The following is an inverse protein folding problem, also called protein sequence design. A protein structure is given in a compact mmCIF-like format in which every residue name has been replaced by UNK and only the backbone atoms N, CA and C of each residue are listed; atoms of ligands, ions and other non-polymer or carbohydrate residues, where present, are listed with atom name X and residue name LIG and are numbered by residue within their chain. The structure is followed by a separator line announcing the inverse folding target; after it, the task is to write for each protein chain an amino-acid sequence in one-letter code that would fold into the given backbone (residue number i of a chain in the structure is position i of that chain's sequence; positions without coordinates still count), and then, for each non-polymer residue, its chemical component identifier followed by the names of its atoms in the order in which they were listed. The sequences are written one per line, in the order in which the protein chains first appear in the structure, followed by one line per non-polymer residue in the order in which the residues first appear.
data_IF_787124433402
#
_entry.id   IF_787124433402
#
_cell.length_a   1.000
_cell.length_b   1.000
_cell.length_c   1.000
_cell.angle_alpha   90.00
_cell.angle_beta   90.00
_cell.angle_gamma   90.00
#
_symmetry.space_group_name_H-M   'P 1'
#
loop_
_entity.id
_entity.type
_entity.pdbx_description
1 polymer ?
#
# COMPACT_ATOMS: atom_id res chain seq x y z
N UNK A 1 12.62 -15.91 32.72
CA UNK A 1 13.11 -16.23 31.73
C UNK A 1 12.15 -16.21 30.21
N UNK A 2 11.14 -15.96 30.55
CA UNK A 2 9.79 -15.60 29.36
C UNK A 2 9.79 -14.67 28.80
N UNK A 3 10.18 -13.11 30.05
CA UNK A 3 9.51 -11.94 29.28
C UNK A 3 10.72 -11.77 28.58
N UNK A 4 12.10 -12.09 29.13
CA UNK A 4 13.36 -11.51 28.43
C UNK A 4 13.03 -11.67 27.32
N UNK A 5 12.89 -12.97 26.57
CA UNK A 5 12.48 -13.66 25.38
C UNK A 5 11.12 -13.02 24.31
N UNK A 6 10.51 -12.43 25.28
CA UNK A 6 8.88 -11.99 24.76
C UNK A 6 9.47 -10.79 23.77
N UNK A 7 10.22 -9.85 25.07
CA UNK A 7 11.34 -8.53 24.37
C UNK A 7 12.45 -8.71 23.05
N UNK A 8 12.75 -9.90 23.56
CA UNK A 8 14.04 -10.18 22.48
C UNK A 8 13.43 -10.75 21.06
N UNK A 9 12.27 -11.19 21.01
CA UNK A 9 11.24 -11.01 20.02
C UNK A 9 10.47 -10.31 18.92
N UNK A 10 10.17 -8.82 19.67
CA UNK A 10 9.77 -7.80 19.78
C UNK A 10 11.01 -6.88 18.59
N UNK A 11 11.85 -7.01 19.67
CA UNK A 11 12.67 -6.34 19.06
C UNK A 11 13.58 -6.58 17.62
N UNK A 12 13.67 -7.69 17.26
CA UNK A 12 13.78 -8.91 16.21
C UNK A 12 13.04 -8.46 14.95
N UNK A 13 11.52 -8.67 15.82
CA UNK A 13 10.44 -8.11 13.96
C UNK A 13 10.60 -6.46 14.01
N UNK A 14 10.73 -5.70 15.02
CA UNK A 14 10.81 -4.17 14.55
C UNK A 14 11.80 -3.71 14.07
N UNK A 15 13.43 -4.32 14.27
CA UNK A 15 14.74 -4.65 13.16
C UNK A 15 14.03 -4.91 11.76
N UNK A 16 13.39 -6.33 12.06
CA UNK A 16 13.01 -6.71 10.52
C UNK A 16 12.18 -5.89 9.35
N UNK A 17 10.96 -4.99 10.39
CA UNK A 17 10.21 -3.85 9.65
C UNK A 17 10.88 -2.85 9.12
N UNK A 18 12.10 -2.47 9.82
CA UNK A 18 13.12 -1.48 9.36
C UNK A 18 13.70 -1.38 8.40
N UNK A 19 14.47 -3.03 8.52
CA UNK A 19 15.12 -3.20 7.32
C UNK A 19 14.53 -3.64 5.86
N UNK A 20 13.19 -3.59 5.92
CA UNK A 20 11.84 -3.47 4.94
C UNK A 20 11.81 -2.27 4.67
N UNK A 21 11.54 -1.37 5.79
CA UNK A 21 11.00 -0.10 5.10
C UNK A 21 12.41 1.17 4.78
N UNK A 22 13.59 0.66 5.15
CA UNK A 22 14.52 1.40 4.26
C UNK A 22 14.59 0.91 2.52
N UNK A 23 14.64 -0.46 2.07
CA UNK A 23 14.78 -1.00 1.24
C UNK A 23 13.23 -0.47 0.06
N UNK A 24 12.33 -0.62 0.65
CA UNK A 24 11.18 0.39 0.36
C UNK A 24 11.05 1.73 -0.07
N UNK A 25 11.84 2.72 0.70
CA UNK A 25 11.98 3.94 0.73
C UNK A 25 13.40 3.96 -0.72
N UNK A 26 14.11 2.99 -0.95
CA UNK A 26 14.92 2.88 -1.95
C UNK A 26 14.50 2.89 -3.12
N UNK A 27 13.50 2.07 -2.94
CA UNK A 27 12.65 1.51 -4.43
C UNK A 27 12.07 2.85 -4.64
N UNK A 28 11.55 3.60 -3.51
CA UNK A 28 10.41 4.95 -3.98
C UNK A 28 11.19 5.64 -4.33
N UNK A 29 12.17 6.28 -4.23
CA UNK A 29 13.24 7.01 -4.95
C UNK A 29 13.16 6.87 -6.13
N UNK A 30 13.54 6.08 -6.66
CA UNK A 30 13.56 5.56 -7.66
C UNK A 30 12.43 5.98 -8.96
N UNK A 31 11.50 6.27 -8.41
CA UNK A 31 10.43 6.86 -9.05
C UNK A 31 9.91 8.37 -8.97
N UNK A 32 11.26 8.84 -7.99
CA UNK A 32 10.83 10.38 -7.49
C UNK A 32 9.99 10.01 -6.53
N UNK A 33 9.17 9.45 -5.29
CA UNK A 33 8.77 9.63 -4.49
C UNK A 33 9.28 9.48 -3.00
N UNK A 34 9.37 10.27 -2.26
CA UNK A 34 9.88 10.90 -1.22
C UNK A 34 9.17 10.41 0.45
N UNK A 35 9.37 9.54 1.21
CA UNK A 35 8.65 8.97 2.09
C UNK A 35 9.69 9.46 3.20
N UNK A 36 8.52 10.61 3.91
CA UNK A 36 8.80 11.33 5.33
C UNK A 36 9.10 9.91 6.48
N UNK A 37 9.71 10.31 7.20
CA UNK A 37 10.18 9.50 8.53
C UNK A 37 9.32 8.55 8.82
N UNK A 38 9.06 7.34 8.48
CA UNK A 38 8.30 6.20 9.59
C UNK A 38 8.91 5.28 10.14
N UNK A 39 8.53 5.10 11.52
CA UNK A 39 8.99 4.01 12.14
C UNK A 39 8.74 3.03 12.15
N UNK A 40 9.48 1.92 12.52
CA UNK A 40 8.63 0.23 12.28
C UNK A 40 7.95 0.30 13.77
N UNK A 41 7.87 0.36 14.47
CA UNK A 41 6.44 0.94 15.26
C UNK A 41 5.37 1.28 14.72
N UNK A 42 5.17 2.59 13.91
CA UNK A 42 4.28 2.98 13.31
C UNK A 42 3.65 2.09 12.15
N UNK A 43 4.71 1.61 11.35
CA UNK A 43 4.10 0.61 10.27
C UNK A 43 3.57 -0.78 11.11
N UNK A 44 4.49 -1.19 12.30
CA UNK A 44 3.71 -2.61 12.88
C UNK A 44 2.41 -2.03 13.47
N UNK A 45 1.65 -0.84 13.72
CA UNK A 45 0.55 -0.35 14.70
C UNK A 45 -0.19 0.06 13.66
N UNK A 46 -0.15 0.05 11.99
CA UNK A 46 -0.95 0.85 11.08
C UNK A 46 -1.60 -0.72 10.36
N UNK A 47 -0.62 -1.79 10.64
CA UNK A 47 -0.73 -3.32 10.02
C UNK A 47 -1.52 -4.16 10.63
N UNK A 48 -1.05 -4.09 12.18
CA UNK A 48 -2.16 -4.79 13.22
C UNK A 48 -3.18 -4.09 13.73
N UNK A 49 -3.68 -3.01 13.29
CA UNK A 49 -4.71 -1.91 13.39
C UNK A 49 -5.78 -2.47 13.24
N UNK A 50 -7.17 -1.68 14.22
CA UNK A 50 -8.57 -2.11 13.46
C UNK A 50 -8.75 -1.62 12.16
N UNK A 51 -9.31 -1.93 11.10
CA UNK A 51 -9.77 -1.55 10.39
C UNK A 51 -11.07 -1.65 10.11
N UNK A 52 -12.20 -1.33 8.94
CA UNK A 52 -13.54 -1.15 8.65
C UNK A 52 -13.62 -2.10 7.53
N UNK A 53 -12.68 -2.71 6.90
CA UNK A 53 -13.10 -3.44 5.46
C UNK A 53 -12.47 -5.12 6.23
N UNK A 54 -12.98 -5.96 5.76
CA UNK A 54 -12.63 -7.32 5.82
C UNK A 54 -11.36 -7.89 4.47
N UNK A 55 -10.77 -6.96 4.72
CA UNK A 55 -9.07 -7.55 4.20
C UNK A 55 -8.20 -8.29 5.48
N UNK A 56 -7.61 -9.32 4.82
CA UNK A 56 -7.29 -10.23 5.66
C UNK A 56 -5.67 -10.22 5.28
N UNK A 57 -5.10 -9.45 4.45
CA UNK A 57 -3.64 -8.82 4.35
C UNK A 57 -2.82 -8.93 5.40
N UNK A 58 -1.79 -9.96 5.96
CA UNK A 58 -0.98 -10.08 7.31
C UNK A 58 -0.10 -8.84 6.67
N UNK A 59 0.76 -8.83 8.17
CA UNK A 59 2.17 -8.34 8.32
C UNK A 59 3.21 -9.17 7.41
N UNK A 60 3.06 -10.50 7.22
CA UNK A 60 3.52 -11.23 6.72
C UNK A 60 3.58 -11.39 5.15
N UNK A 61 2.82 -11.04 4.64
CA UNK A 61 2.00 -10.88 2.96
C UNK A 61 2.68 -10.11 2.84
N UNK A 62 2.67 -8.61 3.81
CA UNK A 62 3.39 -7.62 3.42
C UNK A 62 4.69 -7.45 3.34
N UNK A 63 5.89 -7.66 4.24
CA UNK A 63 6.86 -7.89 4.36
C UNK A 63 7.29 -9.03 3.19
N UNK A 64 7.16 -9.49 2.48
CA UNK A 64 7.33 -10.59 1.54
C UNK A 64 6.95 -10.07 0.36
N UNK A 65 6.31 -9.07 0.09
CA UNK A 65 6.30 -8.52 -1.14
C UNK A 65 6.22 -6.91 -1.38
N UNK A 66 7.59 -7.04 -2.08
CA UNK A 66 7.75 -5.49 -2.49
C UNK A 66 6.76 -4.82 -2.76
N UNK A 67 5.90 -4.73 -3.45
CA UNK A 67 4.73 -4.20 -4.00
C UNK A 67 3.97 -3.65 -2.76
N UNK A 68 3.60 -4.39 -2.18
CA UNK A 68 2.35 -4.49 -0.95
C UNK A 68 2.86 -3.68 0.37
N UNK A 69 4.45 -3.63 0.11
CA UNK A 69 5.26 -3.28 1.49
C UNK A 69 5.19 -2.15 1.08
N UNK A 70 5.48 -1.48 -0.37
CA UNK A 70 5.18 0.07 -1.10
C UNK A 70 4.04 0.55 -0.95
N UNK A 71 2.74 -0.17 -1.25
CA UNK A 71 1.62 0.49 -0.80
C UNK A 71 1.90 0.79 0.62
N UNK A 72 1.72 0.02 1.43
CA UNK A 72 1.70 0.49 3.12
C UNK A 72 1.89 1.54 3.51
N UNK A 73 3.34 1.64 3.07
CA UNK A 73 4.36 2.81 2.91
C UNK A 73 4.08 3.82 3.22
N UNK A 74 3.31 3.86 1.68
CA UNK A 74 2.82 5.14 0.96
C UNK A 74 1.39 5.49 1.59
N UNK A 75 0.64 4.77 2.12
CA UNK A 75 -0.71 4.93 2.52
C UNK A 75 -0.21 6.14 4.21
N UNK A 76 0.77 5.48 5.13
CA UNK A 76 0.83 5.67 6.00
C UNK A 76 2.04 7.19 5.63
N UNK A 77 3.11 6.96 4.82
CA UNK A 77 3.44 8.47 4.95
C UNK A 77 2.25 9.63 4.15
N UNK A 78 1.46 9.45 3.59
CA UNK A 78 0.31 10.15 3.15
C UNK A 78 -0.64 10.86 4.43
N UNK A 79 -0.82 9.90 4.89
CA UNK A 79 -1.66 10.00 6.31
C UNK A 79 -0.73 11.01 7.44
N UNK A 80 0.11 10.66 7.52
CA UNK A 80 1.49 11.11 8.27
C UNK A 80 1.38 12.91 7.68
N UNK A 81 1.64 12.78 6.22
CA UNK A 81 1.62 14.99 5.69
C UNK A 81 0.42 14.99 5.88
N UNK A 82 -0.75 14.28 5.67
CA UNK A 82 -2.31 15.39 6.33
C UNK A 82 -1.98 15.06 8.02
N UNK A 83 -1.05 15.11 8.89
CA UNK A 83 -1.08 15.67 10.22
C UNK A 83 -1.86 14.61 11.00
N UNK A 84 -2.30 13.09 10.03
CA UNK A 84 -2.61 12.06 11.11
C UNK A 84 -1.98 11.40 12.10
N UNK A 85 -1.96 11.00 13.25
CA UNK A 85 -0.75 9.84 13.86
C UNK A 85 -1.20 8.78 13.65
N UNK A 86 -0.37 8.11 13.47
CA UNK A 86 0.02 6.60 12.91
C UNK A 86 -0.40 5.62 14.28
N UNK A 87 -1.59 5.31 14.57
CA UNK A 87 -1.66 4.00 15.82
C UNK A 87 -2.64 2.89 14.63
N UNK A 88 -2.98 2.12 16.08
CA UNK A 88 -3.81 0.83 15.47
C UNK A 88 -5.16 1.42 15.38
N UNK A 89 -5.71 2.43 15.26
CA UNK A 89 -7.00 2.95 15.37
C UNK A 89 -7.10 4.17 14.27
N UNK A 90 -6.11 4.65 13.80
CA UNK A 90 -5.99 5.34 12.63
C UNK A 90 -6.98 5.64 11.31
N UNK A 91 -6.84 3.93 10.82
CA UNK A 91 -7.57 3.81 9.62
C UNK A 91 -9.41 3.85 10.06
N UNK A 92 -9.61 3.62 11.54
CA UNK A 92 -11.26 3.70 11.63
C UNK A 92 -11.91 5.41 12.27
N UNK A 93 -10.86 5.67 12.87
CA UNK A 93 -10.93 7.13 13.57
C UNK A 93 -10.98 8.03 12.62
N UNK A 94 -10.27 7.86 11.37
CA UNK A 94 -10.35 8.68 10.09
C UNK A 94 -11.68 8.70 8.99
N UNK A 95 -12.10 9.63 8.30
CA UNK A 95 -12.75 9.86 7.45
C UNK A 95 -12.75 8.78 6.23
N UNK A 96 -13.68 7.78 5.73
CA UNK A 96 -13.33 7.03 4.70
C UNK A 96 -12.61 7.57 4.10
N UNK A 97 -13.43 8.55 3.54
CA UNK A 97 -12.88 9.95 2.15
C UNK A 97 -11.27 9.69 2.21
N UNK A 98 -10.81 10.22 3.26
CA UNK A 98 -9.16 10.06 3.68
C UNK A 98 -8.46 8.82 3.61
N UNK A 99 -9.08 7.93 3.89
CA UNK A 99 -8.41 6.46 3.85
C UNK A 99 -8.17 6.18 2.16
N UNK A 100 -9.66 6.34 1.43
CA UNK A 100 -9.53 5.89 0.22
C UNK A 100 -8.68 6.94 -0.38
N UNK A 101 -8.42 8.34 -0.25
CA UNK A 101 -7.32 9.25 -1.22
C UNK A 101 -6.43 8.56 -0.91
N UNK A 102 -5.82 8.30 0.26
CA UNK A 102 -4.28 7.84 0.35
C UNK A 102 -4.19 6.33 -0.18
N UNK A 103 -5.36 5.44 -0.32
CA UNK A 103 -5.42 4.13 -0.49
C UNK A 103 -4.84 4.35 -2.31
N UNK A 104 -5.82 5.03 -2.75
CA UNK A 104 -5.67 5.29 -4.42
C UNK A 104 -4.21 5.90 -4.81
N UNK A 105 -3.58 6.66 -3.59
CA UNK A 105 -2.54 7.24 -4.16
C UNK A 105 -1.47 6.26 -4.07
N UNK A 106 -1.36 5.45 -3.14
CA UNK A 106 -0.63 3.99 -2.92
C UNK A 106 -0.62 3.31 -4.03
N UNK A 107 -1.92 2.69 -3.92
CA UNK A 107 -2.17 2.03 -5.60
C UNK A 107 -1.25 2.67 -6.58
N UNK A 108 -1.57 3.88 -7.17
CA UNK A 108 -0.80 4.36 -8.14
C UNK A 108 0.37 4.48 -8.10
N UNK A 109 1.24 4.31 -6.91
CA UNK A 109 2.28 4.69 -6.77
C UNK A 109 3.22 3.31 -6.94
N UNK A 110 2.41 2.15 -6.20
CA UNK A 110 2.54 0.81 -6.42
C UNK A 110 2.59 0.51 -7.99
N UNK A 111 1.70 0.80 -8.58
CA UNK A 111 1.50 0.23 -10.09
C UNK A 111 2.31 1.06 -11.20
N UNK A 112 3.17 2.51 -10.74
CA UNK A 112 4.06 3.46 -11.30
C UNK A 112 5.37 2.39 -10.85
N UNK A 113 5.77 2.03 -9.81
CA UNK A 113 6.89 1.32 -9.75
C UNK A 113 7.31 -0.34 -10.18
N UNK A 114 5.82 -0.58 -10.25
CA UNK A 114 5.96 -1.69 -10.54
C UNK A 114 6.08 -1.63 -12.67
N UNK A 115 5.30 -1.22 -12.74
CA UNK A 115 5.96 -0.48 -14.26
C UNK A 115 7.40 -0.25 -14.70
N UNK A 116 7.84 0.61 -13.84
CA UNK A 116 9.58 0.75 -13.59
C UNK A 116 10.34 -0.27 -13.73
N UNK A 117 9.83 -1.04 -12.74
CA UNK A 117 10.31 -3.05 -12.95
C UNK A 117 10.23 -3.53 -13.70
N UNK A 118 9.19 -3.13 -14.60
CA UNK A 118 9.18 -3.95 -15.81
C UNK A 118 7.97 -5.01 -15.56
N UNK A 119 7.61 -5.04 -14.44
CA UNK A 119 6.56 -6.62 -13.68
C UNK A 119 4.59 -5.80 -14.24
N UNK A 120 4.65 -6.35 -15.31
CA UNK A 120 3.22 -6.49 -15.77
C UNK A 120 2.56 -7.58 -15.50
N UNK A 121 2.99 -7.93 -14.82
CA UNK A 121 2.55 -9.41 -14.08
C UNK A 121 1.59 -9.08 -13.12
N UNK A 122 2.54 -8.21 -12.26
CA UNK A 122 2.06 -7.40 -10.93
C UNK A 122 1.02 -6.28 -11.14
N UNK A 123 1.25 -5.57 -12.26
CA UNK A 123 0.07 -4.94 -12.85
C UNK A 123 -1.74 -5.23 -13.16
N UNK A 124 -1.60 -6.27 -13.70
CA UNK A 124 -2.17 -7.24 -14.20
C UNK A 124 -3.25 -7.74 -12.59
N UNK A 125 -2.59 -8.34 -12.04
CA UNK A 125 -3.02 -8.96 -11.09
C UNK A 125 -3.51 -8.25 -10.18
N UNK A 126 -3.25 -6.63 -9.87
CA UNK A 126 -3.51 -5.56 -9.10
C UNK A 126 -4.39 -4.96 -9.81
N UNK A 127 -4.52 -4.44 -10.86
CA UNK A 127 -5.81 -4.62 -11.51
C UNK A 127 -6.98 -5.09 -11.81
N UNK A 128 -6.70 -6.62 -11.37
CA UNK A 128 -7.58 -7.62 -11.10
C UNK A 128 -8.64 -6.99 -10.06
N UNK A 129 -7.48 -7.53 -8.72
CA UNK A 129 -7.94 -7.69 -7.61
C UNK A 129 -9.02 -5.53 -7.11
N UNK A 130 -8.28 -5.03 -8.03
CA UNK A 130 -9.16 -3.62 -7.79
C UNK A 130 -10.33 -3.25 -8.12
N UNK A 131 -10.42 -3.57 -9.62
CA UNK A 131 -11.82 -4.25 -9.68
C UNK A 131 -13.18 -5.25 -9.46
N UNK A 132 -12.35 -6.38 -8.87
CA UNK A 132 -13.50 -6.89 -8.32
C UNK A 132 -13.49 -6.63 -6.69
N UNK A 133 -12.43 -6.40 -5.62
CA UNK A 133 -12.43 -5.45 -4.49
C UNK A 133 -13.44 -4.45 -4.28
N UNK A 134 -12.59 -3.41 -5.01
CA UNK A 134 -12.93 -2.22 -4.94
C UNK A 134 -13.98 -1.58 -5.63
N UNK A 135 -14.30 -1.70 -7.09
CA UNK A 135 -15.42 -1.01 -8.22
C UNK A 135 -16.13 -1.38 -7.93
N UNK A 136 -16.46 -3.10 -7.68
CA UNK A 136 -17.45 -4.07 -7.98
C UNK A 136 -18.14 -4.60 -6.74
N UNK A 137 -17.42 -4.74 -5.83
CA UNK A 137 -17.80 -5.56 -4.47
C UNK A 137 -17.92 -4.82 -3.00
N UNK A 138 -17.17 -3.39 -3.13
CA UNK A 138 -16.63 -2.51 -1.88
C UNK A 138 -17.85 -1.96 -1.18
N UNK A 139 -18.00 -2.13 -0.24
CA UNK A 139 -19.88 -1.37 0.52
C UNK A 139 -19.01 -0.10 1.16
N UNK A 140 -17.95 -0.13 1.45
CA UNK A 140 -17.09 1.43 2.14
C UNK A 140 -16.49 2.28 1.10
N UNK A 141 -16.33 1.85 -0.03
CA UNK A 141 -15.92 3.04 -1.07
C UNK A 141 -17.20 4.50 -1.28
N UNK A 142 -16.36 5.63 -0.63
CA UNK A 142 -17.50 7.06 -0.79
C UNK A 142 -17.79 7.04 -2.12
N UNK A 143 -19.29 7.58 -2.79
CA UNK A 143 -19.83 7.30 -4.08
C UNK A 143 -18.73 8.46 -4.69
N UNK A 144 -18.63 9.47 -3.94
CA UNK A 144 -17.64 11.02 -4.47
C UNK A 144 -16.32 10.20 -5.02
N UNK A 145 -15.82 8.95 -4.73
CA UNK A 145 -14.19 8.75 -5.25
C UNK A 145 -14.27 7.75 -5.78
N UNK A 146 -15.62 6.99 -6.36
CA UNK A 146 -15.73 5.96 -7.06
C UNK A 146 -15.38 6.39 -8.65
N UNK A 147 -15.60 7.92 -9.10
CA UNK A 147 -14.70 8.98 -10.39
C UNK A 147 -13.20 7.92 -10.51
N UNK A 148 -12.78 8.77 -9.36
CA UNK A 148 -11.70 8.56 -9.23
C UNK A 148 -10.61 7.29 -9.82
N UNK A 149 -11.10 6.24 -8.49
CA UNK A 149 -11.00 4.68 -8.49
C UNK A 149 -11.12 4.16 -10.11
N UNK A 150 -12.42 4.46 -10.70
CA UNK A 150 -12.52 3.90 -12.35
C UNK A 150 -11.18 4.66 -12.81
N UNK A 151 -11.05 5.86 -12.60
CA UNK A 151 -9.69 6.70 -13.50
C UNK A 151 -8.59 5.68 -13.15
N UNK A 152 -8.10 5.65 -12.63
CA UNK A 152 -6.59 4.86 -12.25
C UNK A 152 -7.04 3.25 -12.93
N UNK A 153 -8.04 2.72 -12.27
CA UNK A 153 -8.28 1.54 -13.29
C UNK A 153 -7.88 1.80 -15.03
N UNK A 154 -8.28 2.68 -15.67
CA UNK A 154 -8.91 3.02 -17.02
C UNK A 154 -7.27 3.31 -17.36
N UNK A 155 -6.43 3.99 -16.55
CA UNK A 155 -5.19 4.53 -16.55
C UNK A 155 -4.28 3.74 -16.71
N UNK A 156 -4.20 2.66 -15.74
CA UNK A 156 -2.85 1.67 -16.16
C UNK A 156 -3.37 0.45 -16.89
N UNK A 157 -4.50 0.42 -16.94
CA UNK A 157 -5.27 -0.85 -17.91
C UNK A 157 -4.92 -0.29 -19.35
N UNK A 158 -4.91 0.95 -19.74
CA UNK A 158 -4.36 1.14 -21.07
C UNK A 158 -2.96 1.15 -21.33
N UNK A 159 -2.09 1.80 -20.20
CA UNK A 159 -0.95 1.03 -20.54
C UNK A 159 -0.57 -0.27 -20.67
N UNK A 160 -1.21 -1.75 -20.02
CA UNK A 160 -1.17 -2.78 -20.45
C UNK A 160 -1.59 -3.19 -21.42
N UNK A 161 -2.44 -2.39 -22.12
CA UNK A 161 -3.13 -2.77 -23.61
C UNK A 161 -2.35 -2.22 -25.02
N UNK A 162 -1.54 -0.83 -24.88
CA UNK A 162 -1.24 -0.58 -25.66
C UNK A 162 0.12 -1.15 -25.91
N UNK A 163 0.88 -1.69 -25.11
CA UNK A 163 1.96 -2.40 -24.72
C UNK A 163 1.77 -4.00 -26.12
N UNK A 164 0.19 -4.45 -25.93
CA UNK A 164 -0.15 -5.78 -26.43
C UNK A 164 0.00 -5.37 -27.90
N UNK A 165 0.05 -4.07 -28.36
CA UNK A 165 -0.09 -4.06 -29.50
C UNK A 165 1.44 -3.22 -30.57
N UNK A 166 2.00 -2.86 -29.07
CA UNK A 166 3.52 -2.86 -29.22
C UNK A 166 4.45 -3.54 -29.93
N UNK A 167 4.32 -4.79 -29.85
CA UNK A 167 4.80 -5.94 -29.69
C UNK A 167 4.50 -6.85 -30.75
N UNK A 168 3.64 -6.54 -31.79
CA UNK A 168 4.02 -6.65 -32.93
C UNK A 168 4.56 -6.32 -34.09
N UNK A 169 5.86 -6.14 -34.15
CA UNK A 169 7.15 -6.25 -35.21
C UNK A 169 8.21 -7.34 -35.09
#
# INVERSE_FOLDING_TARGET
MLIKRVYFDILVMLSQIENKIEAAEKALRSIGYIVKEVSAKEFYDYMTGEIFSEDTTTLDDVLSNEYLLIHELVEINELKKMGRTIDKRVIVDSPKTVIYDVHLKAMETELKYALYRKDYSWVKIRLRQHKESVLENDPNLPEEMRPRAEELFKKFRSVIQNRKHGNRC
#
